data_IF_089421499477
#
_entry.id   IF_089421499477
#
_cell.length_a   1.000
_cell.length_b   1.000
_cell.length_c   1.000
_cell.angle_alpha   90.00
_cell.angle_beta   90.00
_cell.angle_gamma   90.00
#
_symmetry.space_group_name_H-M   'P 1'
#
loop_
_entity.id
_entity.type
_entity.pdbx_description
1 polymer ?
#
# COMPACT_ATOMS: atom_id res chain seq x y z
N UNK A 1 7.75 12.05 -13.56
CA UNK A 1 6.65 12.55 -14.79
C UNK A 1 6.70 13.42 -15.79
N UNK A 2 7.43 14.68 -15.40
CA UNK A 2 7.15 16.10 -16.52
C UNK A 2 8.29 15.96 -17.16
N UNK A 3 9.38 15.14 -17.16
CA UNK A 3 10.57 14.80 -17.82
C UNK A 3 10.27 14.21 -19.15
N UNK A 4 9.65 12.97 -18.87
CA UNK A 4 9.46 12.04 -19.81
C UNK A 4 7.95 12.24 -20.73
N UNK A 5 6.99 12.92 -19.94
CA UNK A 5 6.16 13.33 -20.82
C UNK A 5 6.61 14.47 -22.24
N UNK A 6 7.40 15.89 -21.68
CA UNK A 6 7.89 16.60 -21.98
C UNK A 6 8.65 16.19 -23.19
N UNK A 7 9.53 15.11 -22.57
CA UNK A 7 10.29 14.35 -24.04
C UNK A 7 9.43 13.93 -25.08
N UNK A 8 8.08 13.27 -24.59
CA UNK A 8 6.94 13.07 -25.68
C UNK A 8 6.67 13.81 -26.29
N UNK A 9 6.45 15.16 -25.64
CA UNK A 9 5.60 15.91 -26.55
C UNK A 9 6.46 17.06 -27.14
N UNK A 10 8.34 17.01 -27.14
CA UNK A 10 9.05 17.40 -28.11
C UNK A 10 9.14 16.47 -29.70
N UNK A 11 8.66 15.58 -30.08
CA UNK A 11 8.15 14.59 -30.85
C UNK A 11 6.73 15.06 -31.52
N UNK A 12 7.20 16.36 -32.50
CA UNK A 12 6.46 16.76 -33.49
C UNK A 12 6.51 15.70 -34.58
N UNK A 13 6.53 14.49 -34.53
CA UNK A 13 7.06 13.75 -35.62
C UNK A 13 6.65 12.06 -34.91
N UNK A 14 6.00 11.35 -35.04
CA UNK A 14 5.18 9.76 -35.20
C UNK A 14 6.91 9.20 -34.19
N UNK A 15 6.42 8.78 -33.18
CA UNK A 15 7.58 8.51 -32.52
C UNK A 15 8.58 7.29 -33.17
N UNK A 16 9.61 7.66 -33.12
CA UNK A 16 10.59 6.42 -33.81
C UNK A 16 10.78 5.40 -32.93
N UNK A 17 9.84 4.16 -33.10
CA UNK A 17 9.89 2.81 -32.20
C UNK A 17 11.12 2.29 -32.60
N UNK A 18 11.85 2.10 -33.64
CA UNK A 18 12.71 1.48 -33.62
C UNK A 18 14.28 2.04 -33.12
N UNK A 19 14.32 3.09 -33.27
CA UNK A 19 15.34 4.00 -32.66
C UNK A 19 15.61 3.82 -31.01
N UNK A 20 14.01 3.50 -30.38
CA UNK A 20 13.45 3.57 -28.94
C UNK A 20 13.82 2.18 -28.63
N UNK A 21 13.70 1.20 -29.60
CA UNK A 21 14.35 -0.36 -29.32
C UNK A 21 15.86 -0.37 -29.14
N UNK A 22 16.50 0.30 -30.02
CA UNK A 22 17.73 0.22 -30.02
C UNK A 22 18.33 1.15 -28.83
N UNK A 23 17.93 2.17 -28.18
CA UNK A 23 18.07 2.51 -26.85
C UNK A 23 17.90 1.45 -26.05
N UNK A 24 16.47 0.79 -25.59
CA UNK A 24 16.71 -0.42 -24.92
C UNK A 24 17.21 -1.38 -24.72
N UNK A 25 17.79 -2.08 -26.06
CA UNK A 25 18.97 -2.74 -26.57
C UNK A 25 20.15 -2.22 -26.00
N UNK A 26 20.38 -1.04 -25.80
CA UNK A 26 21.79 -0.44 -25.30
C UNK A 26 22.04 -0.93 -23.58
N UNK A 27 20.90 -0.85 -22.92
CA UNK A 27 20.50 -1.32 -21.54
C UNK A 27 20.72 -2.80 -21.20
N UNK A 28 22.05 -2.84 -20.45
CA UNK A 28 22.51 -4.25 -20.08
C UNK A 28 21.58 -5.18 -19.76
N UNK A 29 21.01 -4.28 -19.08
CA UNK A 29 19.40 -5.19 -18.23
C UNK A 29 18.02 -5.32 -18.44
N UNK A 30 17.61 -3.91 -19.35
CA UNK A 30 17.37 -3.98 -20.13
C UNK A 30 17.39 -5.20 -21.58
N UNK A 31 18.02 -5.25 -21.99
CA UNK A 31 18.65 -5.96 -22.88
C UNK A 31 18.32 -7.69 -22.56
N UNK A 32 18.84 -7.56 -21.40
CA UNK A 32 18.84 -9.05 -20.53
C UNK A 32 17.54 -9.51 -20.41
N UNK A 33 16.60 -8.61 -20.22
CA UNK A 33 15.43 -9.38 -19.88
C UNK A 33 14.14 -9.33 -20.87
N UNK A 34 14.52 -8.55 -22.04
CA UNK A 34 13.98 -8.58 -23.40
C UNK A 34 14.11 -9.90 -23.73
N UNK A 35 15.65 -10.76 -23.45
CA UNK A 35 16.20 -11.87 -24.29
C UNK A 35 15.43 -12.81 -23.44
N UNK A 36 15.94 -12.57 -21.81
CA UNK A 36 15.04 -14.01 -21.04
C UNK A 36 13.62 -14.33 -20.68
N UNK A 37 13.08 -13.51 -21.29
CA UNK A 37 11.47 -13.75 -21.75
C UNK A 37 10.89 -13.47 -23.19
N UNK A 38 11.93 -13.41 -23.68
CA UNK A 38 11.43 -13.48 -25.35
C UNK A 38 10.02 -12.54 -26.50
N UNK A 39 11.08 -11.84 -25.51
CA UNK A 39 9.43 -10.88 -25.62
C UNK A 39 9.70 -10.21 -27.57
N UNK A 40 8.61 -9.97 -27.70
CA UNK A 40 8.27 -9.73 -29.07
C UNK A 40 8.39 -7.93 -28.95
N UNK A 41 8.02 -7.65 -30.32
CA UNK A 41 8.56 -6.04 -30.83
C UNK A 41 7.54 -5.35 -30.35
N UNK A 42 6.15 -6.21 -30.21
CA UNK A 42 5.12 -5.70 -30.49
C UNK A 42 4.81 -5.08 -28.64
N UNK A 43 5.04 -5.91 -27.83
CA UNK A 43 5.34 -6.06 -26.47
C UNK A 43 6.12 -5.42 -25.72
N UNK A 44 7.20 -5.18 -26.69
CA UNK A 44 8.49 -3.71 -26.16
C UNK A 44 8.12 -2.74 -26.29
N UNK A 45 7.50 -2.06 -27.63
CA UNK A 45 6.30 -0.89 -27.96
C UNK A 45 5.45 -0.86 -26.80
N UNK A 46 4.72 -1.49 -26.35
CA UNK A 46 3.89 -1.56 -25.50
C UNK A 46 3.92 -1.14 -24.27
N UNK A 47 5.25 -1.79 -24.02
CA UNK A 47 5.67 -2.02 -22.39
C UNK A 47 7.12 -0.19 -22.57
N UNK A 48 6.98 0.35 -23.40
CA UNK A 48 8.11 1.25 -23.43
C UNK A 48 8.23 2.45 -22.43
N UNK A 49 7.01 2.91 -21.91
CA UNK A 49 6.79 3.46 -20.85
C UNK A 49 7.24 2.99 -19.39
N UNK A 50 7.47 1.50 -19.64
CA UNK A 50 7.62 0.76 -18.37
C UNK A 50 9.19 0.66 -17.86
N UNK A 51 10.02 0.92 -19.45
CA UNK A 51 11.46 0.81 -19.74
C UNK A 51 11.88 1.83 -19.93
N UNK A 52 11.41 3.29 -20.14
CA UNK A 52 11.69 4.31 -19.79
C UNK A 52 11.30 4.88 -18.06
N UNK A 53 10.39 4.63 -18.04
CA UNK A 53 10.84 4.96 -16.35
C UNK A 53 11.84 4.26 -15.68
N UNK A 54 11.96 2.90 -15.66
CA UNK A 54 12.89 1.75 -15.41
C UNK A 54 14.22 2.82 -14.95
N UNK A 55 14.95 2.95 -16.46
CA UNK A 55 16.13 3.33 -17.08
C UNK A 55 16.29 5.18 -15.99
N UNK A 56 14.77 6.02 -16.01
CA UNK A 56 15.23 6.95 -14.99
C UNK A 56 15.56 6.96 -13.91
N UNK A 57 14.73 5.97 -13.48
CA UNK A 57 14.28 5.65 -11.79
C UNK A 57 16.04 4.93 -11.64
N UNK A 58 16.46 4.12 -12.29
CA UNK A 58 17.76 3.21 -12.29
C UNK A 58 18.45 4.19 -12.20
N UNK A 59 19.38 5.37 -13.35
CA UNK A 59 19.65 6.60 -12.84
C UNK A 59 19.91 7.07 -11.64
N UNK A 60 18.80 7.62 -11.10
CA UNK A 60 18.64 8.25 -9.81
C UNK A 60 19.53 7.12 -8.87
N UNK A 61 19.26 5.78 -8.51
CA UNK A 61 20.04 5.27 -7.73
C UNK A 61 21.28 4.91 -8.10
N UNK A 62 21.93 4.64 -9.49
CA UNK A 62 23.17 4.85 -9.53
C UNK A 62 24.45 6.00 -8.72
N UNK A 63 23.59 6.95 -8.95
CA UNK A 63 24.53 8.61 -8.31
C UNK A 63 24.10 8.38 -7.16
N UNK A 64 22.72 8.29 -6.39
CA UNK A 64 22.56 8.13 -5.11
C UNK A 64 23.36 7.55 -4.36
N UNK A 65 23.94 8.28 -2.99
CA UNK A 65 24.77 8.54 -1.81
C UNK A 65 24.30 8.18 -0.39
N UNK A 66 23.10 7.93 -0.88
CA UNK A 66 22.62 7.39 0.95
C UNK A 66 20.63 7.74 0.73
N UNK A 67 20.34 7.45 2.02
CA UNK A 67 18.87 6.90 2.44
C UNK A 67 18.03 8.55 2.24
N UNK A 68 19.36 9.11 2.95
CA UNK A 68 18.69 10.74 2.76
C UNK A 68 18.96 11.91 1.69
N UNK A 69 19.32 11.31 1.03
CA UNK A 69 19.65 12.01 -0.92
C UNK A 69 19.24 11.29 -1.58
N UNK A 70 18.10 10.60 -1.20
CA UNK A 70 17.33 9.30 -2.22
C UNK A 70 16.02 10.28 -2.55
N UNK A 71 16.47 10.50 -4.10
CA UNK A 71 15.35 11.58 -5.03
C UNK A 71 13.94 10.15 -5.17
N UNK A 72 13.92 8.85 -5.17
CA UNK A 72 12.70 8.11 -5.82
C UNK A 72 11.93 8.47 -4.61
N UNK A 73 10.93 8.24 -5.33
CA UNK A 73 9.18 8.25 -4.50
C UNK A 73 9.21 6.75 -3.55
N UNK A 74 10.17 5.70 -3.72
CA UNK A 74 9.67 4.77 -3.15
C UNK A 74 11.36 4.84 -2.73
N UNK A 75 11.47 5.91 -1.62
CA UNK A 75 12.99 5.62 -0.76
C UNK A 75 13.11 4.24 -0.09
N UNK A 76 14.74 4.28 -0.32
CA UNK A 76 15.19 2.92 0.33
C UNK A 76 15.37 1.44 -0.42
N UNK A 77 14.46 2.14 -1.67
CA UNK A 77 14.37 0.54 -2.72
C UNK A 77 15.58 1.12 -4.39
N UNK A 78 15.59 -0.13 -4.66
CA UNK A 78 15.58 0.16 -6.25
C UNK A 78 14.54 -0.51 -7.04
N UNK A 79 14.55 -0.51 -8.53
CA UNK A 79 13.65 -0.81 -9.15
C UNK A 79 14.14 -1.83 -9.94
N UNK A 80 13.22 -3.00 -10.30
CA UNK A 80 13.42 -3.87 -11.53
C UNK A 80 12.72 -4.57 -11.95
N UNK A 81 12.54 -4.99 -13.08
CA UNK A 81 11.37 -5.36 -13.89
C UNK A 81 11.11 -6.75 -13.66
N UNK A 82 9.67 -6.54 -13.77
CA UNK A 82 9.17 -8.09 -13.42
C UNK A 82 8.13 -8.61 -14.50
N UNK A 83 8.14 -9.50 -15.36
CA UNK A 83 7.55 -9.98 -16.17
C UNK A 83 6.53 -11.53 -15.54
N UNK A 84 4.75 -10.85 -15.85
CA UNK A 84 3.81 -11.93 -15.20
C UNK A 84 2.98 -11.87 -16.38
N UNK A 85 2.42 -12.82 -16.38
CA UNK A 85 0.82 -13.13 -17.17
C UNK A 85 1.17 -12.19 -18.77
N UNK A 86 1.87 -11.68 -19.38
CA UNK A 86 2.11 -11.30 -20.42
C UNK A 86 2.24 -9.75 -20.19
N UNK A 87 2.34 -9.60 -18.84
CA UNK A 87 2.55 -8.01 -18.36
C UNK A 87 4.20 -7.72 -18.24
N UNK A 88 3.97 -6.48 -18.56
CA UNK A 88 5.53 -6.04 -17.70
C UNK A 88 5.28 -4.73 -17.08
N UNK A 89 6.17 -4.94 -15.45
CA UNK A 89 5.61 -4.04 -14.38
C UNK A 89 7.28 -3.47 -14.05
N UNK A 90 6.76 -2.57 -13.07
CA UNK A 90 8.38 -2.30 -11.89
C UNK A 90 7.98 -2.68 -10.79
N UNK A 91 9.12 -3.58 -9.84
CA UNK A 91 8.91 -4.11 -9.14
C UNK A 91 9.76 -3.05 -7.96
N UNK A 92 9.95 -3.36 -6.74
CA UNK A 92 10.77 -2.91 -5.54
C UNK A 92 11.82 -3.96 -4.98
N UNK A 93 12.68 -3.12 -4.70
CA UNK A 93 13.66 -4.11 -3.79
C UNK A 93 14.45 -3.48 -2.83
N UNK A 94 14.65 -3.75 -1.58
CA UNK A 94 15.54 -3.04 -0.93
C UNK A 94 16.98 -2.41 -1.44
N UNK A 95 16.93 -0.97 -1.49
CA UNK A 95 18.68 -0.68 -1.82
C UNK A 95 19.72 -1.01 -0.96
N UNK A 96 21.31 -1.21 -1.57
CA UNK A 96 21.77 -1.18 -1.24
C UNK A 96 22.02 -0.24 0.36
N UNK A 97 22.12 0.81 0.61
CA UNK A 97 21.44 1.49 2.11
C UNK A 97 20.61 0.87 2.85
N UNK A 98 19.15 0.38 2.48
CA UNK A 98 18.24 -0.09 3.08
C UNK A 98 19.00 -1.60 3.81
N UNK A 99 19.25 -1.65 5.26
CA UNK A 99 19.92 -2.28 5.75
C UNK A 99 18.84 -2.82 6.75
N UNK A 100 17.83 -2.27 6.92
CA UNK A 100 17.18 -2.97 8.06
C UNK A 100 16.03 -4.36 7.43
N UNK A 101 16.46 -5.25 7.39
CA UNK A 101 15.68 -6.54 7.41
C UNK A 101 14.03 -6.28 7.72
N UNK A 102 13.19 -6.46 6.56
CA UNK A 102 11.76 -6.21 6.71
C UNK A 102 11.19 -5.36 5.61
N UNK A 103 11.53 -3.92 5.86
CA UNK A 103 11.91 -3.01 5.43
C UNK A 103 11.11 -3.08 4.01
N UNK A 104 11.46 -3.85 2.91
CA UNK A 104 11.61 -4.36 1.65
C UNK A 104 10.30 -4.87 1.34
N UNK A 105 9.47 -5.38 2.29
CA UNK A 105 8.34 -6.09 2.61
C UNK A 105 6.95 -5.09 2.50
N UNK A 106 7.14 -3.66 3.06
CA UNK A 106 5.99 -2.60 3.60
C UNK A 106 6.19 -1.99 2.07
N UNK A 107 5.07 -1.78 1.35
CA UNK A 107 4.80 -0.87 0.83
C UNK A 107 3.78 -0.06 1.29
N UNK A 108 4.51 1.41 2.08
CA UNK A 108 3.96 2.16 2.82
C UNK A 108 3.11 3.67 1.58
N UNK A 109 2.02 3.40 1.56
CA UNK A 109 1.34 4.58 0.83
C UNK A 109 1.28 5.89 1.60
N UNK A 110 1.70 7.22 1.11
CA UNK A 110 1.04 8.55 1.30
C UNK A 110 1.79 8.89 3.47
N UNK A 111 2.46 8.05 3.90
CA UNK A 111 2.95 7.89 5.30
C UNK A 111 4.03 8.53 5.56
N UNK A 112 4.20 8.97 6.67
CA UNK A 112 5.98 9.95 6.92
C UNK A 112 6.61 8.52 7.05
N UNK A 113 7.90 8.73 6.82
CA UNK A 113 9.09 8.30 7.46
C UNK A 113 9.40 7.37 8.23
N UNK A 114 9.17 8.03 9.63
CA UNK A 114 9.19 8.23 10.96
C UNK A 114 8.21 6.70 11.24
N UNK A 115 7.15 6.43 10.43
CA UNK A 115 6.48 5.05 10.78
C UNK A 115 6.80 3.89 10.66
N UNK A 116 8.37 3.45 9.87
CA UNK A 116 9.00 2.97 9.67
C UNK A 116 9.82 2.46 11.08
N UNK A 117 10.27 3.59 11.69
CA UNK A 117 10.79 3.08 13.14
C UNK A 117 9.88 2.71 14.09
N UNK A 118 8.39 2.76 14.02
CA UNK A 118 7.98 2.48 15.11
C UNK A 118 8.16 0.84 15.26
N UNK A 119 8.68 0.69 16.74
CA UNK A 119 8.65 -0.65 16.77
C UNK A 119 8.02 -0.95 18.43
N UNK A 120 7.27 -2.53 18.81
CA UNK A 120 6.25 -2.69 19.65
C UNK A 120 7.40 -2.69 20.95
N UNK A 121 8.58 -3.10 21.25
CA UNK A 121 9.11 -2.70 21.98
C UNK A 121 9.47 -1.46 22.92
N UNK A 122 8.92 -0.25 21.90
CA UNK A 122 8.84 1.08 22.49
C UNK A 122 7.55 1.74 22.83
N UNK A 123 6.85 0.68 22.31
CA UNK A 123 5.39 0.66 22.91
C UNK A 123 5.15 0.95 24.38
N UNK A 124 4.83 2.92 24.66
CA UNK A 124 3.90 2.65 25.99
C UNK A 124 2.86 1.56 26.22
N UNK A 125 3.14 1.01 27.02
CA UNK A 125 2.32 0.14 27.61
C UNK A 125 1.44 0.62 29.29
N UNK A 126 1.47 2.16 29.25
CA UNK A 126 0.39 2.72 30.41
C UNK A 126 -1.30 2.43 29.51
N UNK A 127 -1.75 2.37 30.75
CA UNK A 127 -3.15 1.92 30.72
C UNK A 127 -3.53 0.17 30.11
N UNK A 128 -4.88 -0.06 30.45
CA UNK A 128 -5.07 -1.44 30.60
C UNK A 128 -5.76 -1.65 28.50
N UNK A 129 -6.15 -0.80 28.30
CA UNK A 129 -6.36 -0.82 26.67
C UNK A 129 -4.94 -0.95 26.06
N UNK A 130 -4.09 -0.40 26.03
CA UNK A 130 -2.74 -0.61 25.55
C UNK A 130 -1.88 -2.40 25.55
N UNK A 131 -2.38 -2.67 26.82
CA UNK A 131 -1.96 -3.51 27.10
C UNK A 131 -2.82 -5.08 26.39
N UNK A 132 -4.10 -4.74 26.22
CA UNK A 132 -4.62 -5.61 26.13
C UNK A 132 -4.69 -5.63 24.76
N UNK A 133 -4.35 -4.82 23.75
CA UNK A 133 -3.89 -4.51 22.61
C UNK A 133 -2.47 -5.54 21.93
N UNK A 134 -1.90 -5.07 23.03
CA UNK A 134 -0.24 -5.44 22.93
C UNK A 134 -0.09 -6.81 23.02
N UNK A 135 -1.10 -7.41 23.92
CA UNK A 135 -1.02 -9.08 24.41
C UNK A 135 -1.61 -9.36 22.96
N UNK A 136 -2.77 -8.94 22.55
CA UNK A 136 -3.57 -9.16 21.76
C UNK A 136 -2.24 -8.93 20.03
N UNK A 137 -1.72 -8.20 19.99
CA UNK A 137 -0.27 -8.19 18.74
C UNK A 137 0.57 -9.57 18.85
N UNK A 138 0.90 -9.59 19.96
CA UNK A 138 1.79 -10.87 20.51
C UNK A 138 1.42 -12.09 20.05
N UNK A 139 0.24 -12.27 20.61
CA UNK A 139 -1.04 -13.76 20.05
C UNK A 139 -0.87 -13.67 18.10
N UNK A 140 -1.14 -12.79 17.72
CA UNK A 140 -1.63 -12.68 16.41
C UNK A 140 0.11 -12.80 15.60
N UNK A 141 1.31 -12.37 16.08
CA UNK A 141 2.52 -12.25 15.62
C UNK A 141 3.20 -13.92 15.66
N UNK A 142 2.21 -14.70 16.76
CA UNK A 142 2.42 -15.99 16.66
C UNK A 142 1.50 -17.23 16.07
N UNK A 143 1.10 -16.45 15.53
CA UNK A 143 -0.17 -17.46 14.45
C UNK A 143 0.22 -17.80 12.93
N UNK A 144 0.03 -19.08 12.75
CA UNK A 144 0.76 -19.00 11.72
C UNK A 144 -0.78 -18.59 10.52
N UNK A 145 -0.52 -17.50 9.95
CA UNK A 145 -1.69 -16.80 8.84
C UNK A 145 -1.64 -17.26 7.48
N UNK A 146 -0.26 -18.05 7.43
CA UNK A 146 -0.59 -19.18 6.24
C UNK A 146 -1.30 -20.64 6.07
N UNK A 147 -1.75 -20.82 7.09
CA UNK A 147 -2.27 -21.84 7.43
C UNK A 147 -3.29 -21.86 8.10
N UNK A 148 -4.37 -20.85 8.54
CA UNK A 148 -5.39 -20.62 9.49
C UNK A 148 -5.43 -18.87 9.49
N UNK A 149 -6.86 -18.57 9.27
CA UNK A 149 -7.33 -17.45 9.71
C UNK A 149 -7.49 -17.33 10.99
N UNK A 150 -7.14 -15.98 11.31
CA UNK A 150 -7.15 -14.91 12.69
C UNK A 150 -7.86 -13.69 12.46
N UNK A 151 -8.53 -12.90 13.41
CA UNK A 151 -9.33 -11.91 13.21
C UNK A 151 -8.02 -10.66 13.26
N UNK A 152 -8.03 -10.07 12.47
CA UNK A 152 -6.94 -8.68 12.89
C UNK A 152 -7.23 -7.94 13.77
N UNK A 153 -6.95 -6.81 13.57
CA UNK A 153 -6.87 -5.52 14.46
C UNK A 153 -8.11 -4.20 13.64
N UNK A 154 -8.93 -3.53 14.53
CA UNK A 154 -9.84 -2.60 14.16
C UNK A 154 -9.00 -1.87 15.64
N UNK A 155 -8.70 -0.97 15.35
CA UNK A 155 -8.11 0.37 16.22
C UNK A 155 -8.81 1.22 16.43
N UNK A 156 -9.96 1.69 17.33
CA UNK A 156 -10.67 3.32 17.21
C UNK A 156 -10.04 3.81 18.58
N UNK A 157 -10.06 5.26 18.74
CA UNK A 157 -9.71 5.97 19.39
C UNK A 157 -9.99 7.58 19.57
N UNK A 158 -9.66 8.33 20.22
CA UNK A 158 -9.21 9.79 20.26
C UNK A 158 -7.35 10.33 19.28
N UNK A 159 -7.87 11.09 19.14
CA UNK A 159 -7.01 11.88 17.97
C UNK A 159 -5.51 11.77 18.53
N UNK A 160 -4.45 11.48 18.90
CA UNK A 160 -3.18 11.67 19.19
C UNK A 160 -2.93 10.65 20.02
N UNK A 161 -3.80 9.84 20.35
CA UNK A 161 -4.00 8.19 20.90
C UNK A 161 -2.81 7.10 20.83
N UNK A 162 -2.17 7.05 19.63
CA UNK A 162 -1.01 6.58 19.15
C UNK A 162 -1.45 5.41 18.32
N UNK A 163 -2.85 5.02 17.70
CA UNK A 163 -3.23 4.12 16.91
C UNK A 163 -2.43 3.96 15.76
N UNK A 164 -2.18 4.65 14.66
CA UNK A 164 -1.21 4.40 13.68
C UNK A 164 -0.07 3.95 14.27
N UNK A 165 0.75 4.66 15.01
CA UNK A 165 2.12 3.83 16.12
C UNK A 165 1.91 2.55 16.15
N UNK A 166 0.86 2.06 16.79
CA UNK A 166 0.32 0.51 17.18
C UNK A 166 0.79 -0.30 16.09
N UNK A 167 -0.32 0.28 14.69
CA UNK A 167 -0.21 -0.47 13.66
C UNK A 167 1.03 -0.06 12.86
N UNK A 168 1.78 0.62 12.44
CA UNK A 168 2.78 0.52 11.96
C UNK A 168 4.13 -0.03 12.45
N UNK A 169 4.18 -0.41 14.11
CA UNK A 169 4.89 -1.53 14.85
C UNK A 169 4.43 -3.09 14.68
N UNK A 170 3.02 -2.83 14.21
CA UNK A 170 2.27 -4.30 14.05
C UNK A 170 3.49 -4.84 12.92
N UNK A 171 3.15 -4.01 11.84
CA UNK A 171 3.13 -3.95 10.12
C UNK A 171 5.09 -4.26 9.85
N UNK A 172 5.69 -3.43 10.70
CA UNK A 172 6.82 -3.83 10.82
C UNK A 172 7.40 -4.79 11.38
N UNK A 173 7.12 -5.63 12.06
CA UNK A 173 7.13 -7.50 12.70
C UNK A 173 6.80 -7.96 11.86
N UNK A 174 5.57 -8.28 10.93
CA UNK A 174 5.40 -8.67 10.29
C UNK A 174 5.88 -8.78 8.84
N UNK A 175 6.48 -7.38 8.51
CA UNK A 175 7.73 -7.75 7.57
C UNK A 175 8.53 -8.23 7.63
N UNK A 176 8.64 -8.28 8.77
CA UNK A 176 10.30 -9.54 9.86
C UNK A 176 10.16 -10.67 9.45
N UNK A 177 8.86 -11.00 9.48
CA UNK A 177 8.49 -12.81 9.14
C UNK A 177 7.67 -12.93 7.81
N UNK A 178 8.41 -11.81 7.07
CA UNK A 178 7.95 -12.19 5.36
C UNK A 178 6.63 -12.12 4.90
N UNK A 179 5.83 -11.78 5.50
CA UNK A 179 4.57 -10.79 4.75
C UNK A 179 4.87 -9.84 4.03
N UNK A 180 4.57 -10.07 2.96
CA UNK A 180 3.79 -8.45 2.18
C UNK A 180 3.38 -7.38 2.51
N UNK A 181 3.53 -6.09 3.12
CA UNK A 181 2.21 -5.52 3.47
C UNK A 181 2.44 -4.02 2.58
N UNK A 182 1.26 -3.73 2.65
CA UNK A 182 0.68 -2.36 2.51
C UNK A 182 0.31 -1.43 3.21
N UNK A 183 0.36 -0.42 3.84
CA UNK A 183 0.11 0.33 4.80
C UNK A 183 -0.42 1.58 4.38
N UNK A 184 -1.47 2.10 4.77
CA UNK A 184 -1.89 3.18 3.43
C UNK A 184 -2.71 4.03 4.58
N UNK A 185 -2.66 5.31 4.65
CA UNK A 185 -3.34 6.31 5.04
C UNK A 185 -4.41 6.57 4.38
N UNK A 186 -5.27 6.25 4.58
CA UNK A 186 -6.93 5.84 4.12
C UNK A 186 -7.27 7.15 2.69
N UNK A 187 -7.18 8.03 3.45
CA UNK A 187 -7.58 9.37 2.81
C UNK A 187 -6.86 10.02 1.57
N UNK A 188 -5.91 10.11 2.15
CA UNK A 188 -4.88 9.65 0.72
C UNK A 188 -5.17 8.71 -0.44
N UNK A 189 -5.02 7.34 -0.13
CA UNK A 189 -5.05 6.54 -0.87
C UNK A 189 -6.61 6.84 -1.41
N UNK A 190 -7.29 7.70 -1.42
CA UNK A 190 -8.75 7.90 -1.29
C UNK A 190 -8.19 8.85 -2.40
N UNK A 191 -8.03 9.92 -2.52
CA UNK A 191 -7.41 11.02 -3.28
C UNK A 191 -6.55 10.26 -4.66
N UNK A 192 -5.87 9.37 -4.16
CA UNK A 192 -5.29 8.48 -6.14
C UNK A 192 -6.11 7.84 -6.37
N UNK A 193 -6.85 6.92 -5.77
CA UNK A 193 -7.67 6.03 -6.46
C UNK A 193 -8.96 7.09 -7.13
N UNK A 194 -9.67 7.93 -6.53
CA UNK A 194 -9.94 8.81 -7.58
C UNK A 194 -9.19 9.88 -8.51
N UNK A 195 -8.03 9.82 -8.48
CA UNK A 195 -7.56 10.65 -9.53
C UNK A 195 -7.07 9.87 -10.97
N UNK A 196 -6.94 8.35 -10.45
CA UNK A 196 -6.97 7.02 -11.04
C UNK A 196 -7.91 6.69 -12.06
N UNK A 197 -8.96 7.30 -11.79
CA UNK A 197 -10.31 7.04 -12.48
C UNK A 197 -9.76 8.06 -13.83
N UNK A 198 -10.33 7.14 -15.08
CA UNK A 198 -10.06 7.58 -16.62
C UNK A 198 -8.40 7.69 -16.88
N UNK A 199 -7.44 7.54 -15.66
CA UNK A 199 -6.02 6.78 -16.06
C UNK A 199 -5.85 5.69 -16.85
N UNK A 200 -6.71 4.68 -16.56
CA UNK A 200 -6.51 3.39 -16.74
C UNK A 200 -5.63 2.25 -16.04
N UNK A 201 -5.29 3.13 -14.41
CA UNK A 201 -4.22 2.03 -13.35
C UNK A 201 -5.12 1.85 -12.26
N UNK A 202 -6.49 2.16 -12.31
CA UNK A 202 -7.17 2.15 -11.43
C UNK A 202 -7.36 0.60 -10.78
N UNK A 203 -8.04 -0.43 -12.01
CA UNK A 203 -8.10 -1.89 -11.37
C UNK A 203 -6.93 -2.40 -10.84
N UNK A 204 -5.41 -1.86 -11.81
CA UNK A 204 -4.24 -2.46 -10.83
C UNK A 204 -3.90 -2.12 -9.49
N UNK A 205 -4.55 -1.00 -9.45
CA UNK A 205 -4.07 -0.37 -8.06
C UNK A 205 -5.21 -0.95 -6.65
N UNK A 206 -6.72 -1.23 -6.93
CA UNK A 206 -7.31 -1.94 -6.43
C UNK A 206 -6.82 -3.37 -6.39
N UNK A 207 -6.51 -3.89 -7.74
CA UNK A 207 -6.11 -5.65 -7.38
C UNK A 207 -4.59 -5.73 -6.68
N UNK A 208 -3.58 -4.89 -6.17
CA UNK A 208 -2.87 -5.02 -5.32
C UNK A 208 -3.50 -4.83 -3.93
N UNK A 209 -4.36 -4.17 -3.76
CA UNK A 209 -5.04 -3.73 -2.55
C UNK A 209 -5.67 -5.13 -2.34
N UNK A 210 -6.32 -5.82 -2.91
CA UNK A 210 -6.80 -6.68 -2.90
C UNK A 210 -6.03 -7.84 -2.72
N UNK A 211 -4.63 -8.16 -3.13
CA UNK A 211 -3.93 -9.40 -3.06
C UNK A 211 -3.00 -9.65 -2.47
N UNK A 212 -2.54 -8.32 -1.61
CA UNK A 212 -1.24 -8.35 -0.65
C UNK A 212 -1.61 -8.96 0.41
N UNK A 213 -0.91 -9.66 1.29
CA UNK A 213 -0.90 -10.41 2.16
C UNK A 213 -2.03 -9.99 3.47
N UNK A 214 -1.05 -8.48 3.96
CA UNK A 214 -1.43 -7.87 4.97
C UNK A 214 -1.74 -6.44 4.72
N UNK A 215 -2.87 -5.62 4.60
CA UNK A 215 -3.85 -4.14 4.26
C UNK A 215 -3.67 -3.77 5.76
N UNK A 216 -3.07 -2.74 5.55
CA UNK A 216 -3.23 -1.78 6.92
C UNK A 216 -3.65 -0.75 6.14
N UNK A 217 -5.03 -0.02 6.55
CA UNK A 217 -5.62 1.04 6.38
C UNK A 217 -5.71 1.79 7.56
N UNK A 218 -5.05 2.95 7.27
CA UNK A 218 -5.27 3.73 8.24
C UNK A 218 -5.77 5.58 8.35
N UNK A 219 -6.55 5.42 9.48
CA UNK A 219 -7.50 6.85 9.62
C UNK A 219 -8.60 6.39 8.87
N UNK A 220 -9.46 5.50 9.25
CA UNK A 220 -10.69 5.50 8.47
C UNK A 220 -11.36 5.94 8.83
N UNK A 221 -12.63 6.91 8.07
CA UNK A 221 -13.72 7.76 8.64
C UNK A 221 -12.77 8.71 8.35
N UNK A 222 -11.80 9.36 8.33
CA UNK A 222 -10.88 11.13 8.31
C UNK A 222 -11.15 11.43 6.75
N UNK A 223 -11.52 10.73 5.67
CA UNK A 223 -12.35 11.25 4.61
C UNK A 223 -13.79 11.37 4.40
N UNK A 224 -14.19 12.02 3.27
CA UNK A 224 -15.68 11.99 2.35
C UNK A 224 -15.63 10.90 1.69
N UNK A 225 -16.61 9.75 2.14
CA UNK A 225 -17.13 8.98 1.57
C UNK A 225 -18.08 8.82 0.43
N UNK A 226 -17.26 8.95 -0.86
CA UNK A 226 -18.59 8.84 -1.83
C UNK A 226 -19.64 7.72 -2.08
N UNK A 227 -20.54 7.23 -2.52
CA UNK A 227 -21.10 5.73 -2.82
C UNK A 227 -19.94 4.92 -3.71
N UNK A 228 -19.48 5.80 -4.34
CA UNK A 228 -18.69 5.31 -5.31
C UNK A 228 -17.25 4.43 -4.51
N UNK A 229 -16.49 5.23 -3.79
CA UNK A 229 -15.29 4.49 -3.32
C UNK A 229 -15.71 3.70 -2.16
N UNK A 230 -17.59 3.92 -1.47
CA UNK A 230 -17.60 2.94 -0.19
C UNK A 230 -18.02 1.56 -1.18
N UNK A 231 -18.84 1.66 -1.82
CA UNK A 231 -19.47 0.47 -2.34
C UNK A 231 -18.35 -0.76 -3.33
N UNK A 232 -17.92 0.66 -4.99
CA UNK A 232 -17.44 -0.42 -6.23
C UNK A 232 -15.43 -0.40 -5.47
N UNK A 233 -15.35 0.67 -4.64
CA UNK A 233 -13.97 0.50 -4.35
C UNK A 233 -13.47 -0.33 -3.02
N UNK A 234 -13.80 0.00 -1.64
CA UNK A 234 -13.81 -0.23 -0.24
C UNK A 234 -14.59 -1.46 -0.48
N UNK A 235 -16.03 -1.67 -0.99
CA UNK A 235 -16.85 -2.55 -0.70
C UNK A 235 -16.13 -3.91 -1.03
N UNK A 236 -15.31 -3.95 -2.49
CA UNK A 236 -14.97 -4.68 -3.22
C UNK A 236 -13.44 -5.51 -2.80
N UNK A 237 -12.90 -4.47 -2.48
CA UNK A 237 -11.16 -5.05 -1.37
C UNK A 237 -11.82 -5.54 -0.53
N UNK A 238 -12.56 -5.49 0.56
CA UNK A 238 -13.02 -5.97 1.46
C UNK A 238 -13.48 -7.72 1.50
N UNK A 239 -14.52 -7.47 0.19
CA UNK A 239 -15.48 -8.39 -0.20
C UNK A 239 -14.16 -9.85 -0.58
N UNK A 240 -13.31 -9.15 -1.57
CA UNK A 240 -12.50 -10.02 -2.23
C UNK A 240 -11.44 -10.45 -0.76
N UNK A 241 -11.13 -9.67 0.01
CA UNK A 241 -10.07 -10.29 1.32
C UNK A 241 -10.51 -10.97 1.93
N UNK A 242 -12.20 -10.33 2.08
CA UNK A 242 -12.73 -11.76 3.25
C UNK A 242 -13.01 -12.86 2.60
N UNK A 243 -13.38 -13.03 1.70
CA UNK A 243 -13.38 -14.38 0.92
C UNK A 243 -11.98 -15.37 0.93
N UNK A 244 -10.83 -14.68 0.88
CA UNK A 244 -9.82 -15.11 0.62
C UNK A 244 -8.93 -15.21 2.12
N UNK A 245 -9.51 -14.84 3.27
CA UNK A 245 -8.92 -14.77 4.15
C UNK A 245 -7.66 -13.96 4.49
N UNK A 246 -7.96 -12.97 3.18
CA UNK A 246 -6.63 -11.92 3.94
C UNK A 246 -6.99 -10.75 5.27
N UNK A 247 -5.50 -10.72 5.55
CA UNK A 247 -5.81 -9.81 6.73
C UNK A 247 -5.97 -8.49 6.21
N UNK A 248 -6.57 -7.67 7.17
CA UNK A 248 -6.93 -6.44 7.17
C UNK A 248 -7.09 -5.94 8.09
N UNK A 249 -5.68 -4.46 8.50
CA UNK A 249 -6.29 -3.76 9.61
C UNK A 249 -6.42 -2.45 9.08
N UNK A 250 -7.22 -2.11 10.60
CA UNK A 250 -7.68 -0.84 10.33
C UNK A 250 -7.54 0.03 11.89
N UNK A 251 -6.94 1.41 11.40
CA UNK A 251 -7.31 2.24 12.79
C UNK A 251 -8.59 3.47 11.93
N UNK A 252 -9.05 3.94 13.10
CA UNK A 252 -10.63 4.92 12.72
C UNK A 252 -10.22 5.85 14.32
N UNK A 253 -10.96 7.14 14.18
CA UNK A 253 -11.38 7.61 15.29
C UNK A 253 -13.03 7.33 15.89
N UNK A 254 -13.32 6.26 14.94
CA UNK A 254 -14.49 5.83 15.22
C UNK A 254 -14.90 4.58 16.02
N UNK A 255 -15.08 4.17 16.43
CA UNK A 255 -16.04 2.76 16.45
C UNK A 255 -16.69 2.01 15.61
N UNK A 256 -16.85 0.86 15.20
CA UNK A 256 -17.51 0.65 14.02
C UNK A 256 -19.01 0.43 14.24
N UNK A 257 -19.51 0.99 15.20
CA UNK A 257 -21.12 1.45 15.36
C UNK A 257 -21.38 2.88 14.99
N UNK A 258 -20.07 3.72 15.37
CA UNK A 258 -20.19 4.87 14.70
C UNK A 258 -19.82 5.36 13.45
N UNK A 259 -18.67 4.39 13.00
CA UNK A 259 -18.57 4.31 11.75
C UNK A 259 -19.75 4.51 10.80
N UNK A 260 -20.52 3.68 10.80
CA UNK A 260 -21.74 3.82 10.54
C UNK A 260 -22.28 4.73 9.85
N UNK A 261 -22.51 5.74 10.54
CA UNK A 261 -22.93 7.30 10.22
C UNK A 261 -22.13 7.78 9.25
N UNK A 262 -20.38 7.42 9.14
CA UNK A 262 -19.77 8.03 8.66
C UNK A 262 -19.56 7.95 7.09
N UNK A 263 -19.61 6.61 6.66
CA UNK A 263 -19.69 5.87 5.49
C UNK A 263 -21.17 5.84 5.19
N UNK A 264 -22.41 7.13 5.60
CA UNK A 264 -23.19 7.39 4.77
C UNK A 264 -23.02 8.70 3.94
N UNK A 265 -24.13 8.75 2.43
CA UNK A 265 -23.55 9.79 2.13
C UNK A 265 -25.26 10.88 2.32
N UNK A 266 -26.04 10.10 2.89
CA UNK A 266 -27.13 10.47 3.07
C UNK A 266 -27.53 9.72 4.20
N UNK A 267 -29.05 10.46 4.55
CA UNK A 267 -29.95 9.53 5.77
C UNK A 267 -30.49 8.48 5.34
N UNK A 268 -30.56 8.28 3.61
CA UNK A 268 -31.20 7.38 3.12
C UNK A 268 -31.62 5.76 3.78
N UNK A 269 -32.54 5.06 4.01
CA UNK A 269 -32.45 3.94 4.51
C UNK A 269 -31.21 2.76 3.54
N UNK A 270 -30.97 3.21 2.42
CA UNK A 270 -30.46 2.50 1.26
C UNK A 270 -28.65 2.97 1.86
N UNK A 271 -28.58 3.95 1.97
CA UNK A 271 -27.48 4.28 2.04
C UNK A 271 -26.96 3.82 3.41
N UNK A 272 -28.24 3.30 4.58
CA UNK A 272 -27.67 2.89 5.86
C UNK A 272 -27.02 1.50 5.50
N UNK A 273 -28.47 0.51 4.96
CA UNK A 273 -27.49 -0.78 4.16
C UNK A 273 -26.72 -0.82 3.98
N UNK A 274 -25.77 -0.31 2.91
CA UNK A 274 -24.68 -0.06 2.23
C UNK A 274 -23.67 0.27 3.26
N UNK A 275 -23.58 1.36 3.94
CA UNK A 275 -23.01 1.63 5.07
C UNK A 275 -22.48 0.11 5.89
N UNK A 276 -23.71 -0.74 6.65
CA UNK A 276 -24.25 -1.65 7.56
C UNK A 276 -23.54 -2.83 6.35
N UNK A 277 -23.17 -3.14 5.33
CA UNK A 277 -22.30 -3.97 4.84
C UNK A 277 -20.97 -4.38 5.07
N UNK A 278 -20.43 -2.67 4.81
CA UNK A 278 -18.83 -2.74 4.73
C UNK A 278 -18.85 -2.97 6.17
N UNK A 279 -19.52 -2.05 7.40
CA UNK A 279 -19.23 -2.61 8.67
C UNK A 279 -19.21 -4.31 9.11
N UNK A 280 -20.26 -4.69 8.72
CA UNK A 280 -20.38 -6.33 8.61
C UNK A 280 -19.21 -6.89 8.10
N UNK A 281 -18.63 -6.45 6.90
CA UNK A 281 -17.10 -7.14 6.36
C UNK A 281 -16.14 -7.13 7.82
N UNK A 282 -15.97 -5.63 7.73
CA UNK A 282 -15.03 -5.62 9.12
C UNK A 282 -14.84 -5.99 9.85
N UNK A 283 -16.35 -6.42 10.69
CA UNK A 283 -16.13 -6.83 11.94
C UNK A 283 -15.85 -8.22 11.68
N UNK A 284 -16.21 -8.57 10.57
CA UNK A 284 -15.59 -10.23 10.27
C UNK A 284 -14.56 -10.72 10.59
N UNK A 285 -13.59 -9.63 10.01
CA UNK A 285 -12.60 -9.51 9.87
C UNK A 285 -11.51 -9.26 10.92
N UNK A 286 -12.02 -8.37 11.44
CA UNK A 286 -11.34 -7.92 12.34
C UNK A 286 -12.01 -7.99 14.28
N UNK A 287 -11.17 -8.18 15.02
CA UNK A 287 -11.53 -7.61 16.75
C UNK A 287 -11.16 -6.38 16.56
N UNK A 288 -12.12 -5.56 17.57
CA UNK A 288 -12.16 -3.83 18.05
C UNK A 288 -11.83 -4.03 19.18
N UNK A 289 -10.59 -3.16 19.24
CA UNK A 289 -9.91 -2.07 20.00
C UNK A 289 -10.09 -0.96 20.54
N UNK A 290 -10.50 -0.38 21.62
CA UNK A 290 -11.03 0.94 21.71
C UNK A 290 -9.62 1.16 23.02
N UNK A 291 -9.10 2.29 22.35
CA UNK A 291 -7.80 3.00 22.79
C UNK A 291 -8.32 3.75 23.69
N UNK A 292 -8.10 3.75 24.74
CA UNK A 292 -8.74 5.08 25.38
C UNK A 292 -7.36 5.90 26.28
N UNK A 293 -6.30 4.97 26.44
CA UNK A 293 -5.41 6.58 27.39
C UNK A 293 -4.57 6.70 25.59
N UNK A 294 -4.23 8.17 26.40
CA UNK A 294 -3.21 8.62 25.80
C UNK A 294 -1.69 8.58 25.95
N UNK A 295 -1.00 8.95 24.64
CA UNK A 295 1.03 8.59 24.95
C UNK A 295 0.90 9.86 26.09
N UNK A 296 2.13 9.23 26.63
CA UNK A 296 2.93 10.38 27.34
C UNK A 296 3.32 11.24 26.73
N UNK A 297 3.14 12.71 26.46
CA UNK A 297 3.50 13.89 26.06
C UNK A 297 5.24 13.67 26.42
N UNK A 298 5.98 13.34 25.32
CA UNK A 298 7.75 13.62 25.53
C UNK A 298 7.75 15.28 24.99
#
# INVERSE_FOLDING_TARGET
MKKAYDFLKQLENPIDYDRLIDRFMDDVVIKKFIMDHDLTREQIIKSSHVFLTYQEEKSICQSCQGLDECQLKTTGFTPHLIYRKNNITIGYEPCRYNTKKGSSLINALYIPKRIFDASLEDMDLIGESRKTIHQYILKYLKHDHRKSFMKSLYISGEYGAGKTYILAALANELAQLNYHVIFAYYPDLVRELKSSIGQGDLEEKINQLKSVDMLFLDDLGGEYFSKFIRDEVLGSILQHRLLDNKATFFSSNFPTKELVNVLKESNTQQEAISALRIIQRIRRMTEEFYLKDKPRMS
#
